data_IF_740809970209
#
_entry.id   IF_740809970209
#
_cell.length_a   1.000
_cell.length_b   1.000
_cell.length_c   1.000
_cell.angle_alpha   90.00
_cell.angle_beta   90.00
_cell.angle_gamma   90.00
#
_symmetry.space_group_name_H-M   'P 1'
#
loop_
_entity.id
_entity.type
_entity.pdbx_description
1 polymer ?
#
# COMPACT_ATOMS: atom_id res chain seq x y z
N UNK A 1 -28.27 12.70 -9.26
CA UNK A 1 -27.25 13.12 -8.36
C UNK A 1 -27.31 13.10 -7.37
N UNK A 2 -26.80 12.85 -6.23
CA UNK A 2 -26.54 13.01 -4.33
C UNK A 2 -25.58 14.20 -4.27
N UNK A 3 -25.85 15.09 -3.86
CA UNK A 3 -24.76 16.53 -3.19
C UNK A 3 -24.62 16.07 -2.58
N UNK A 4 -22.79 16.02 -3.28
CA UNK A 4 -21.73 16.01 -2.24
C UNK A 4 -22.08 16.91 -1.10
N UNK A 5 -21.48 16.06 0.24
CA UNK A 5 -21.77 16.56 1.39
C UNK A 5 -20.31 17.67 1.74
N UNK A 6 -21.25 18.85 2.38
CA UNK A 6 -19.87 20.05 2.72
C UNK A 6 -19.00 19.63 2.84
N UNK A 7 -18.13 18.11 3.88
CA UNK A 7 -17.51 17.63 4.40
C UNK A 7 -16.23 16.90 2.98
N UNK A 8 -17.27 16.64 2.11
CA UNK A 8 -16.28 16.23 0.58
C UNK A 8 -15.88 17.37 -0.29
N UNK A 9 -16.88 18.81 -0.27
CA UNK A 9 -16.85 19.82 -0.67
C UNK A 9 -15.27 20.46 -0.52
N UNK A 10 -15.09 20.47 1.32
CA UNK A 10 -13.92 21.32 2.03
C UNK A 10 -12.91 20.68 1.75
N UNK A 11 -12.85 18.39 1.81
CA UNK A 11 -11.50 18.20 1.29
C UNK A 11 -11.27 18.33 0.31
N UNK A 12 -11.80 18.48 -0.97
CA UNK A 12 -11.72 18.77 -2.64
C UNK A 12 -11.01 20.20 -2.58
N UNK A 13 -11.64 21.18 -1.33
CA UNK A 13 -10.83 22.44 -1.60
C UNK A 13 -9.49 22.47 -1.43
N UNK A 14 -8.93 22.06 0.14
CA UNK A 14 -7.94 22.26 0.65
C UNK A 14 -6.86 21.16 -0.27
N UNK A 15 -7.56 20.21 -1.13
CA UNK A 15 -6.41 19.67 -1.94
C UNK A 15 -6.17 20.59 -3.09
N UNK A 16 -7.13 21.36 -3.08
CA UNK A 16 -6.79 22.43 -4.70
C UNK A 16 -5.29 23.58 -4.40
N UNK A 17 -6.09 23.91 -2.55
CA UNK A 17 -5.16 24.98 -2.02
C UNK A 17 -3.86 24.29 -1.64
N UNK A 18 -4.21 23.77 -1.41
CA UNK A 18 -2.21 22.66 -1.18
C UNK A 18 -1.80 22.22 -2.50
N UNK A 19 -2.29 21.56 -3.71
CA UNK A 19 -1.66 21.70 -4.64
C UNK A 19 -1.04 23.21 -5.20
N UNK A 20 -1.92 24.13 -5.19
CA UNK A 20 -1.28 25.13 -5.78
C UNK A 20 0.08 25.73 -4.93
N UNK A 21 -0.11 25.41 -3.25
CA UNK A 21 0.99 25.84 -2.98
C UNK A 21 2.25 25.39 -3.16
N UNK A 22 2.33 24.02 -3.64
CA UNK A 22 3.55 22.87 -3.67
C UNK A 22 4.08 23.17 -4.63
N UNK A 23 3.19 23.71 -6.30
CA UNK A 23 3.30 24.43 -7.16
C UNK A 23 4.08 25.80 -7.35
N UNK A 24 3.38 26.55 -6.09
CA UNK A 24 3.91 27.49 -6.24
C UNK A 24 5.38 27.75 -5.20
N UNK A 25 6.06 26.66 -4.15
CA UNK A 25 6.99 26.57 -3.33
C UNK A 25 8.09 26.03 -4.39
N UNK A 26 8.29 24.88 -5.54
CA UNK A 26 8.62 24.40 -6.37
C UNK A 26 8.95 25.32 -7.83
N UNK A 27 8.17 26.40 -8.24
CA UNK A 27 8.56 27.18 -9.31
C UNK A 27 9.71 28.04 -8.62
N UNK A 28 9.60 29.08 -7.18
CA UNK A 28 10.37 29.48 -5.80
C UNK A 28 11.89 28.81 -6.35
N UNK A 29 11.40 27.38 -5.44
CA UNK A 29 13.10 26.99 -5.52
C UNK A 29 13.43 26.60 -6.87
N UNK A 30 12.95 26.49 -7.93
CA UNK A 30 13.62 26.60 -9.67
C UNK A 30 14.48 27.54 -9.85
N UNK A 31 13.45 29.06 -9.49
CA UNK A 31 13.87 29.91 -9.99
C UNK A 31 15.21 30.89 -9.19
N UNK A 32 15.50 29.96 -7.61
CA UNK A 32 16.63 29.83 -6.97
C UNK A 32 17.26 29.44 -7.07
N UNK A 33 17.18 28.46 -8.02
CA UNK A 33 18.32 27.16 -8.57
C UNK A 33 18.44 26.26 -7.11
N UNK A 34 17.81 26.04 -6.90
CA UNK A 34 17.56 25.30 -5.81
C UNK A 34 17.71 23.69 -6.04
N UNK A 35 16.68 23.44 -6.97
CA UNK A 35 15.88 23.23 -7.72
C UNK A 35 16.01 22.93 -9.22
N UNK A 36 16.15 22.10 -10.07
CA UNK A 36 15.85 21.80 -11.65
C UNK A 36 14.50 21.15 -11.69
N UNK A 37 13.80 21.68 -13.02
CA UNK A 37 12.82 21.19 -13.35
C UNK A 37 12.40 19.68 -13.28
N UNK A 38 14.14 19.16 -14.06
CA UNK A 38 14.03 17.71 -14.65
C UNK A 38 14.95 17.54 -13.21
N UNK A 39 15.28 17.74 -11.98
CA UNK A 39 15.22 16.91 -10.90
C UNK A 39 14.04 16.25 -10.27
N UNK A 40 12.61 17.05 -10.39
CA UNK A 40 11.50 16.47 -10.08
C UNK A 40 11.04 16.06 -11.17
N UNK A 41 10.88 15.71 -12.33
CA UNK A 41 10.32 14.78 -13.52
C UNK A 41 11.54 13.52 -13.24
N UNK A 42 12.46 13.58 -12.73
CA UNK A 42 13.32 12.38 -12.21
C UNK A 42 12.54 11.52 -11.42
N UNK A 43 12.44 11.98 -10.29
CA UNK A 43 11.88 11.87 -9.09
C UNK A 43 10.41 11.32 -9.93
N UNK A 44 9.27 11.83 -10.12
CA UNK A 44 8.06 11.66 -10.54
C UNK A 44 8.09 10.25 -11.47
N UNK A 45 8.83 10.11 -12.34
CA UNK A 45 9.20 9.10 -13.31
C UNK A 45 9.86 7.40 -12.59
N UNK A 46 10.70 8.24 -11.52
CA UNK A 46 10.93 6.89 -10.64
C UNK A 46 9.79 6.27 -9.92
N UNK A 47 9.02 7.27 -8.81
CA UNK A 47 7.73 6.51 -8.64
C UNK A 47 6.53 6.22 -9.56
N UNK A 48 6.89 6.43 -11.10
CA UNK A 48 5.83 5.48 -11.70
C UNK A 48 6.10 4.99 -12.12
N UNK A 49 7.20 4.45 -12.65
CA UNK A 49 7.97 3.13 -13.07
C UNK A 49 8.85 2.62 -12.23
N UNK A 50 9.12 2.91 -11.03
CA UNK A 50 9.69 1.57 -10.23
C UNK A 50 9.51 1.77 -8.65
N UNK A 51 8.59 2.18 -8.23
CA UNK A 51 7.95 2.25 -7.36
C UNK A 51 6.03 2.47 -7.32
N UNK A 52 5.66 1.21 -6.70
CA UNK A 52 4.02 1.14 -6.74
C UNK A 52 3.40 -0.56 -6.75
N UNK A 53 2.22 0.10 -6.80
CA UNK A 53 1.48 -1.08 -6.60
C UNK A 53 1.70 -2.69 -7.65
N UNK A 54 2.21 -2.00 -8.79
CA UNK A 54 2.56 -3.17 -9.51
C UNK A 54 3.71 -4.03 -8.91
N UNK A 55 4.48 -2.93 -8.25
CA UNK A 55 5.95 -4.26 -7.79
C UNK A 55 4.60 -5.24 -6.93
N UNK A 56 4.07 -4.75 -5.50
CA UNK A 56 3.48 -6.05 -4.68
C UNK A 56 2.43 -6.77 -5.21
N UNK A 57 1.45 -6.35 -6.09
CA UNK A 57 1.18 -7.09 -7.46
C UNK A 57 1.93 -8.37 -7.72
N UNK A 58 3.22 -8.04 -8.28
CA UNK A 58 4.20 -9.05 -8.76
C UNK A 58 4.77 -10.26 -8.06
N UNK A 59 5.18 -9.80 -6.68
CA UNK A 59 5.23 -10.54 -5.33
C UNK A 59 4.25 -11.59 -5.34
N UNK A 60 2.91 -10.75 -4.79
CA UNK A 60 1.68 -11.92 -4.31
C UNK A 60 1.74 -12.65 -5.64
N UNK A 61 1.68 -12.53 -6.75
CA UNK A 61 1.76 -13.26 -8.25
C UNK A 61 2.29 -14.62 -7.84
N UNK A 62 3.68 -14.04 -7.84
CA UNK A 62 5.15 -15.11 -7.59
C UNK A 62 4.92 -15.39 -6.74
N UNK A 63 4.56 -14.86 -5.24
CA UNK A 63 4.41 -15.81 -4.20
C UNK A 63 3.23 -17.14 -3.93
N UNK A 64 2.38 -16.64 -4.87
CA UNK A 64 1.41 -17.96 -5.05
C UNK A 64 1.08 -19.08 -6.40
N UNK A 65 2.41 -19.03 -7.10
CA UNK A 65 2.64 -20.07 -8.17
C UNK A 65 4.19 -20.43 -7.31
N UNK A 66 4.81 -19.86 -6.70
CA UNK A 66 6.24 -20.32 -5.99
C UNK A 66 5.82 -20.37 -4.35
N UNK A 67 6.39 -21.53 -4.02
CA UNK A 67 5.98 -21.95 -2.34
C UNK A 67 7.58 -21.77 -2.10
N UNK A 68 8.17 -21.67 -2.70
CA UNK A 68 10.14 -21.41 -2.06
C UNK A 68 10.30 -19.86 -1.83
N UNK A 69 9.85 -18.93 -3.10
CA UNK A 69 9.46 -17.86 -2.79
C UNK A 69 8.51 -16.71 -1.98
N UNK A 70 7.65 -17.97 -1.96
CA UNK A 70 6.62 -17.34 -1.20
C UNK A 70 7.03 -17.43 0.76
N UNK A 71 8.28 -18.72 0.67
CA UNK A 71 8.70 -18.83 1.92
C UNK A 71 9.85 -17.38 2.14
N UNK A 72 10.11 -17.33 1.32
CA UNK A 72 11.27 -16.17 1.54
C UNK A 72 10.53 -14.76 1.71
N UNK A 73 10.03 -14.56 0.60
CA UNK A 73 8.86 -13.17 0.83
C UNK A 73 8.49 -13.04 2.37
N UNK A 74 8.02 -14.12 2.86
CA UNK A 74 7.28 -14.01 4.76
C UNK A 74 8.14 -13.86 5.50
N UNK A 75 9.84 -14.51 5.05
CA UNK A 75 10.77 -14.12 6.37
C UNK A 75 11.61 -13.14 5.68
N UNK A 76 12.05 -12.56 4.65
CA UNK A 76 12.69 -11.39 4.48
C UNK A 76 11.99 -11.06 3.02
N UNK A 77 11.45 -9.66 3.07
CA UNK A 77 10.79 -9.60 2.31
C UNK A 77 11.64 -8.68 1.17
N UNK A 78 12.59 -7.90 1.76
CA UNK A 78 13.49 -7.46 0.89
C UNK A 78 14.45 -7.92 0.19
N UNK A 79 15.25 -8.64 0.72
CA UNK A 79 15.24 -9.90 -0.16
C UNK A 79 15.28 -10.64 -1.21
N UNK A 80 13.96 -10.66 -0.88
CA UNK A 80 12.38 -10.65 -1.93
C UNK A 80 12.26 -10.19 -3.23
N UNK A 81 12.33 -8.88 -2.79
CA UNK A 81 12.65 -7.38 -3.65
C UNK A 81 13.30 -7.94 -4.75
N UNK A 82 14.98 -7.89 -3.67
CA UNK A 82 16.17 -7.82 -4.34
C UNK A 82 15.95 -9.18 -5.64
N UNK A 83 15.81 -9.93 -5.56
CA UNK A 83 15.78 -11.48 -6.31
C UNK A 83 14.55 -10.73 -7.70
N UNK A 84 14.07 -10.00 -7.41
CA UNK A 84 13.49 -9.08 -8.67
C UNK A 84 13.66 -7.93 -9.56
N UNK A 85 14.92 -7.52 -9.00
CA UNK A 85 15.44 -5.93 -8.81
C UNK A 85 14.07 -4.78 -8.88
N UNK A 86 13.35 -4.91 -7.75
CA UNK A 86 12.72 -3.93 -6.92
C UNK A 86 13.37 -3.13 -5.90
N UNK A 87 13.30 -1.99 -6.06
CA UNK A 87 13.37 -1.25 -4.53
C UNK A 87 13.01 -1.94 -3.63
N UNK A 88 13.61 -1.37 -2.48
CA UNK A 88 13.61 -2.17 -0.96
C UNK A 88 13.49 -0.73 -0.16
N UNK A 89 13.39 0.56 -0.65
CA UNK A 89 13.15 1.94 -0.01
C UNK A 89 13.34 2.91 -0.58
N UNK A 90 13.41 4.23 -0.35
CA UNK A 90 13.25 5.35 -1.26
C UNK A 90 14.31 5.31 -1.29
N UNK A 91 15.09 6.03 -2.80
CA UNK A 91 16.49 6.24 -3.25
C UNK A 91 17.74 6.05 -2.06
N UNK A 92 18.36 5.15 -1.34
CA UNK A 92 19.19 5.48 -1.02
C UNK A 92 19.22 5.75 0.45
N UNK A 93 17.88 5.27 1.19
CA UNK A 93 17.63 5.07 2.71
C UNK A 93 17.60 4.23 2.91
N UNK A 94 18.83 3.04 3.69
CA UNK A 94 19.38 2.46 4.32
C UNK A 94 18.34 1.97 5.34
N UNK A 95 17.38 1.12 5.78
CA UNK A 95 17.18 0.74 7.25
C UNK A 95 15.72 0.76 6.89
N UNK A 96 14.42 0.63 6.36
CA UNK A 96 13.49 0.60 6.04
C UNK A 96 13.35 -1.18 5.63
N UNK A 97 12.97 -1.75 6.81
CA UNK A 97 12.63 -3.43 6.69
C UNK A 97 10.79 -3.51 6.06
N UNK A 98 10.30 -3.91 5.56
CA UNK A 98 9.43 -4.89 4.55
C UNK A 98 9.24 -5.85 5.23
N UNK A 99 7.96 -6.16 6.06
CA UNK A 99 7.40 -7.39 6.51
C UNK A 99 5.61 -7.60 5.82
N UNK A 100 5.88 -9.03 5.80
CA UNK A 100 4.39 -9.26 4.91
C UNK A 100 4.11 -10.05 6.13
N UNK A 101 2.37 -10.02 6.10
CA UNK A 101 1.25 -10.82 6.86
C UNK A 101 0.53 -11.73 5.95
N UNK A 102 0.58 -12.60 5.97
CA UNK A 102 -0.34 -13.99 5.16
C UNK A 102 -1.67 -13.85 5.67
N UNK A 103 -2.50 -13.82 4.71
CA UNK A 103 -4.08 -14.08 4.84
C UNK A 103 -3.93 -15.53 4.70
N UNK A 104 -5.17 -16.18 5.26
CA UNK A 104 -5.21 -17.43 5.22
C UNK A 104 -6.96 -17.81 5.30
N UNK A 105 -7.88 -18.98 5.18
CA UNK A 105 -9.24 -18.66 5.52
C UNK A 105 -9.63 -18.58 7.05
N UNK A 106 -8.08 -18.69 7.87
CA UNK A 106 -8.98 -18.49 8.84
C UNK A 106 -8.23 -17.36 9.68
N UNK A 107 -7.30 -16.44 8.91
CA UNK A 107 -6.72 -15.54 9.76
C UNK A 107 -6.69 -14.36 8.29
N UNK A 108 -7.25 -13.39 9.07
CA UNK A 108 -7.48 -11.95 8.22
C UNK A 108 -6.44 -11.01 8.61
N UNK A 109 -5.65 -10.06 7.88
CA UNK A 109 -4.55 -9.65 8.21
C UNK A 109 -4.81 -8.11 7.98
N UNK A 110 -4.69 -7.12 8.62
CA UNK A 110 -5.01 -5.37 8.61
C UNK A 110 -3.80 -4.57 9.13
N UNK A 111 -3.45 -3.64 8.14
CA UNK A 111 -2.82 -2.86 8.13
C UNK A 111 -2.87 -1.65 8.55
N UNK A 112 -1.67 -0.82 9.58
CA UNK A 112 -2.10 0.25 10.11
C UNK A 112 -0.71 1.25 10.30
N UNK A 113 -0.66 2.70 10.49
CA UNK A 113 0.19 3.10 11.01
C UNK A 113 -0.66 4.19 12.49
N UNK A 114 -0.36 3.51 13.27
CA UNK A 114 -1.05 4.64 14.52
C UNK A 114 -0.35 5.77 14.74
N UNK A 115 1.11 6.05 14.56
CA UNK A 115 1.79 7.31 14.64
C UNK A 115 2.18 8.11 13.65
N UNK A 116 2.01 8.03 12.73
CA UNK A 116 1.80 8.66 11.55
C UNK A 116 1.35 7.92 9.65
N UNK A 117 2.07 7.71 8.51
CA UNK A 117 1.39 7.13 7.63
C UNK A 117 2.89 6.45 6.71
N UNK A 118 3.43 5.39 7.91
CA UNK A 118 4.39 4.51 7.66
C UNK A 118 3.80 3.59 6.05
N UNK A 119 3.97 3.35 5.21
CA UNK A 119 3.45 2.76 4.15
C UNK A 119 4.51 2.09 3.24
N UNK A 120 4.59 1.17 2.78
CA UNK A 120 5.61 0.11 2.37
C UNK A 120 5.61 1.10 0.68
N UNK A 121 5.99 2.29 0.49
CA UNK A 121 6.14 2.66 -0.94
C UNK A 121 6.77 2.11 -1.71
N UNK A 122 7.99 0.81 -1.48
CA UNK A 122 8.16 0.08 -3.21
C UNK A 122 7.35 -0.72 -3.80
N UNK A 123 6.80 -0.96 -2.46
CA UNK A 123 5.46 -2.67 -3.11
C UNK A 123 4.28 -2.01 -3.38
N UNK A 124 3.83 -0.78 -2.28
CA UNK A 124 2.60 -0.31 -2.91
C UNK A 124 2.62 1.24 -3.30
N UNK A 125 3.23 1.98 -3.73
CA UNK A 125 3.07 3.37 -4.14
C UNK A 125 2.74 4.22 -2.76
N UNK A 126 1.75 5.32 -3.74
CA UNK A 126 1.68 6.41 -2.37
C UNK A 126 0.29 5.84 -1.32
N UNK A 127 0.44 6.28 -0.20
CA UNK A 127 -0.45 5.62 0.75
C UNK A 127 -1.97 6.27 -0.03
N UNK A 128 -3.12 5.81 0.19
CA UNK A 128 -4.32 6.68 -0.15
C UNK A 128 -4.63 7.35 1.15
N UNK A 129 -5.60 7.95 0.77
CA UNK A 129 -5.79 9.46 1.80
C UNK A 129 -6.66 8.88 3.04
N UNK A 130 -7.27 7.63 3.00
CA UNK A 130 -7.58 6.92 4.25
C UNK A 130 -6.96 6.05 4.96
N UNK A 131 -5.77 5.74 4.24
CA UNK A 131 -4.52 5.42 5.56
C UNK A 131 -4.13 6.04 6.32
N UNK A 132 -4.05 7.55 5.71
CA UNK A 132 -3.72 8.95 6.86
C UNK A 132 -4.60 9.45 7.75
N UNK A 133 -5.83 8.77 7.80
CA UNK A 133 -7.38 9.17 8.94
C UNK A 133 -7.02 8.97 9.79
N UNK A 134 -6.80 10.19 10.87
CA UNK A 134 -6.56 9.77 12.54
C UNK A 134 -7.45 8.97 13.22
N UNK A 135 -9.05 9.37 12.30
CA UNK A 135 -10.22 8.55 12.81
C UNK A 135 -9.69 6.76 12.47
N UNK A 136 -9.42 6.31 10.92
CA UNK A 136 -8.88 4.89 10.79
C UNK A 136 -8.26 4.64 10.98
N UNK A 137 -7.02 5.47 11.68
CA UNK A 137 -6.25 4.56 12.57
C UNK A 137 -6.30 4.24 13.83
N UNK A 138 -6.93 5.16 14.52
CA UNK A 138 -7.61 4.95 15.68
C UNK A 138 -8.39 3.99 16.41
N UNK A 139 -9.66 3.74 14.97
CA UNK A 139 -10.59 2.79 15.42
C UNK A 139 -9.82 1.32 14.48
N UNK A 140 -9.26 1.29 13.59
CA UNK A 140 -9.09 -0.04 13.35
C UNK A 140 -8.33 -0.70 14.04
N UNK A 141 -7.52 -0.28 15.36
CA UNK A 141 -6.77 -0.63 16.24
C UNK A 141 -7.91 -1.58 17.34
N UNK A 142 -8.57 -0.71 17.26
CA UNK A 142 -10.19 -0.94 18.92
C UNK A 142 -10.98 -1.84 18.05
N UNK A 143 -11.61 -1.63 16.50
CA UNK A 143 -13.01 -2.26 16.13
C UNK A 143 -12.70 -2.68 14.70
N UNK A 144 -11.40 -3.14 14.08
CA UNK A 144 -10.98 -3.70 12.98
C UNK A 144 -12.41 -4.39 11.88
N UNK A 145 -12.71 -5.34 13.18
CA UNK A 145 -14.25 -5.95 12.13
C UNK A 145 -15.17 -5.02 11.46
N UNK A 146 -15.52 -3.66 12.55
CA UNK A 146 -16.46 -2.90 11.96
C UNK A 146 -15.90 -1.80 11.31
N UNK A 147 -14.73 -1.55 11.14
CA UNK A 147 -13.88 -0.72 10.01
C UNK A 147 -13.52 -1.65 8.58
N UNK A 148 -13.60 -2.44 8.94
CA UNK A 148 -13.44 -3.73 7.43
C UNK A 148 -15.01 -3.97 6.80
N UNK A 149 -16.07 -3.79 7.74
CA UNK A 149 -17.21 -4.09 7.13
C UNK A 149 -17.76 -2.63 6.75
N UNK A 150 -17.18 -1.07 6.65
CA UNK A 150 -17.31 -0.20 6.48
C UNK A 150 -16.90 0.28 5.06
N UNK A 151 -15.64 -0.73 4.91
CA UNK A 151 -14.74 -0.89 3.31
C UNK A 151 -15.56 -1.99 2.51
N UNK A 152 -16.86 -2.52 3.13
CA UNK A 152 -17.77 -3.42 2.30
C UNK A 152 -17.21 -5.03 2.13
N UNK A 153 -16.16 -5.27 3.43
CA UNK A 153 -15.65 -6.39 3.97
C UNK A 153 -16.02 -7.03 4.82
N UNK A 154 -17.35 -8.08 4.60
CA UNK A 154 -17.78 -8.62 5.78
C UNK A 154 -16.70 -10.29 5.48
N UNK A 155 -16.13 -10.37 7.13
CA UNK A 155 -15.58 -11.75 7.32
C UNK A 155 -16.44 -12.76 8.59
N UNK A 156 -16.16 -14.10 8.19
CA UNK A 156 -17.25 -14.82 8.74
C UNK A 156 -16.62 -14.81 10.01
N UNK A 157 -17.33 -14.62 11.47
CA UNK A 157 -17.15 -14.46 12.82
C UNK A 157 -15.76 -15.09 13.57
N UNK A 158 -15.58 -16.61 13.16
CA UNK A 158 -14.40 -17.69 13.13
C UNK A 158 -13.06 -17.23 12.61
N UNK A 159 -13.22 -16.21 11.78
CA UNK A 159 -11.70 -15.94 11.26
C UNK A 159 -11.15 -14.34 12.21
N UNK A 160 -10.08 -14.39 12.64
CA UNK A 160 -9.09 -14.47 13.66
C UNK A 160 -8.66 -12.72 12.35
N UNK A 161 -9.05 -12.03 13.34
CA UNK A 161 -8.41 -10.60 12.85
C UNK A 161 -7.01 -10.45 13.44
N UNK A 162 -6.03 -9.91 12.70
CA UNK A 162 -4.76 -9.43 13.01
C UNK A 162 -4.25 -8.25 12.71
N UNK A 163 -4.28 -7.08 13.70
CA UNK A 163 -3.64 -6.01 13.15
C UNK A 163 -2.09 -5.52 13.35
N UNK A 164 -1.61 -5.20 12.06
CA UNK A 164 -0.61 -4.76 12.22
C UNK A 164 -0.28 -3.43 12.15
N UNK A 165 0.85 -2.92 12.94
CA UNK A 165 1.15 -1.35 13.23
C UNK A 165 2.84 -0.89 12.58
N UNK A 166 2.21 -0.60 11.87
CA UNK A 166 3.91 0.25 10.94
C UNK A 166 4.60 0.63 11.74
N UNK A 167 5.91 1.34 11.49
CA UNK A 167 6.15 1.99 12.69
C UNK A 167 7.78 3.23 11.65
N UNK A 168 8.65 3.79 12.39
CA UNK A 168 9.60 4.53 11.24
C UNK A 168 10.43 3.35 10.63
N UNK A 169 10.98 2.20 11.01
CA UNK A 169 11.65 1.58 10.70
C UNK A 169 10.70 -0.10 9.77
N UNK A 170 10.00 -0.22 10.49
CA UNK A 170 9.33 -1.72 9.78
C UNK A 170 7.74 -1.28 8.60
N UNK A 171 7.95 -1.73 7.49
CA UNK A 171 6.74 -1.28 6.53
C UNK A 171 5.69 -2.85 6.82
N UNK A 172 4.88 -2.94 7.39
CA UNK A 172 4.20 -3.94 6.81
C UNK A 172 2.89 -3.80 5.94
N UNK A 173 2.88 -5.12 5.02
CA UNK A 173 1.67 -5.47 3.59
C UNK A 173 1.07 -6.63 3.98
N UNK A 174 -0.08 -6.84 3.25
CA UNK A 174 -0.35 -7.75 3.42
C UNK A 174 -0.15 -9.07 2.19
N UNK A 175 0.32 -10.58 2.42
CA UNK A 175 0.11 -11.02 1.33
C UNK A 175 -1.29 -11.68 1.27
N UNK A 176 -2.20 -11.64 0.04
CA UNK A 176 -3.64 -11.92 0.29
C UNK A 176 -3.91 -13.39 0.13
N UNK A 177 -5.03 -14.12 0.36
CA UNK A 177 -5.62 -14.87 -0.06
C UNK A 177 -5.44 -15.55 -1.44
N UNK A 178 -5.08 -16.62 -2.37
CA UNK A 178 -5.25 -16.58 -3.88
C UNK A 178 -7.02 -17.09 -3.88
N UNK A 179 -7.72 -16.09 -4.68
CA UNK A 179 -9.13 -16.66 -4.99
C UNK A 179 -8.89 -18.39 -5.79
N UNK A 180 -10.04 -19.11 -5.45
CA UNK A 180 -10.25 -20.14 -6.04
C UNK A 180 -10.28 -20.36 -7.31
N UNK A 181 -10.34 -20.97 -8.15
CA UNK A 181 -10.37 -21.09 -8.97
C UNK A 181 -9.12 -20.32 -10.45
N UNK A 182 -8.24 -19.74 -9.73
CA UNK A 182 -7.09 -19.37 -10.17
C UNK A 182 -5.34 -20.00 -10.46
N UNK A 183 -5.47 -21.22 -10.20
CA UNK A 183 -4.41 -21.66 -10.29
C UNK A 183 -3.70 -21.50 -11.91
N UNK A 184 -4.54 -21.89 -12.70
CA UNK A 184 -3.96 -22.04 -13.65
C UNK A 184 -3.74 -21.06 -14.71
N UNK A 185 -3.74 -20.09 -13.95
CA UNK A 185 -3.77 -18.12 -14.94
C UNK A 185 -1.75 -17.94 -14.42
N UNK A 186 -1.46 -17.63 -15.40
CA UNK A 186 -0.01 -16.58 -15.51
C UNK A 186 -0.06 -15.85 -14.45
N UNK A 187 1.38 -15.58 -14.23
CA UNK A 187 1.93 -14.54 -12.91
C UNK A 187 1.07 -13.07 -13.52
N UNK A 188 1.44 -12.70 -14.57
CA UNK A 188 0.81 -11.81 -15.41
C UNK A 188 -0.51 -11.16 -14.88
N UNK A 189 -1.72 -12.81 -15.60
CA UNK A 189 -3.08 -12.41 -14.92
C UNK A 189 -3.45 -12.69 -13.74
N UNK A 190 -2.95 -13.32 -12.67
CA UNK A 190 -2.83 -12.87 -10.97
C UNK A 190 -2.86 -11.85 -10.79
N UNK A 191 -1.56 -11.24 -11.35
CA UNK A 191 -1.09 -9.61 -11.19
C UNK A 191 -1.68 -8.70 -11.43
N UNK A 192 -2.89 -8.84 -12.13
CA UNK A 192 -4.05 -8.04 -12.54
C UNK A 192 -5.57 -7.89 -11.80
N UNK A 193 -5.11 -8.95 -10.71
CA UNK A 193 -6.58 -9.44 -9.99
C UNK A 193 -5.78 -8.30 -8.41
N UNK A 194 -4.71 -8.29 -8.09
CA UNK A 194 -4.30 -7.82 -7.24
C UNK A 194 -4.34 -6.18 -7.02
N UNK A 195 -5.15 -5.57 -5.81
CA UNK A 195 -5.38 -4.32 -5.83
C UNK A 195 -4.39 -3.58 -4.37
N UNK A 196 -3.56 -2.34 -4.50
CA UNK A 196 -3.29 -2.21 -3.37
C UNK A 196 -4.36 -2.07 -1.94
N UNK A 197 -5.72 -2.60 -2.02
CA UNK A 197 -6.69 -2.60 -1.09
C UNK A 197 -6.35 -3.98 -0.43
N UNK A 198 -6.31 -4.77 -1.32
CA UNK A 198 -6.24 -6.13 -1.07
C UNK A 198 -4.55 -6.57 -0.15
N UNK A 199 -3.91 -6.06 -0.74
CA UNK A 199 -2.46 -5.54 -0.14
C UNK A 199 -2.32 -4.89 1.50
N UNK A 200 -3.12 -4.04 1.72
CA UNK A 200 -3.61 -3.43 2.72
C UNK A 200 -4.63 -4.37 3.58
N UNK A 201 -4.96 -5.27 3.52
CA UNK A 201 -6.01 -5.75 4.36
C UNK A 201 -7.56 -5.36 4.58
N UNK A 202 -7.94 -4.03 3.65
CA UNK A 202 -9.28 -3.79 3.16
C UNK A 202 -10.15 -4.22 2.39
N UNK A 203 -9.52 -5.34 1.79
CA UNK A 203 -10.17 -5.88 0.59
C UNK A 203 -9.63 -7.06 0.51
N UNK A 204 -10.97 -8.48 -0.15
CA UNK A 204 -10.13 -9.59 -0.94
C UNK A 204 -9.66 -9.18 -2.20
N UNK A 205 -9.04 -10.16 -2.56
CA UNK A 205 -8.81 -10.40 -4.11
C UNK A 205 -9.69 -10.83 -4.59
N UNK A 206 -10.58 -10.56 -5.40
CA UNK A 206 -11.91 -11.18 -6.22
C UNK A 206 -11.67 -11.56 -7.57
N UNK A 207 -12.32 -12.21 -8.29
CA UNK A 207 -11.80 -12.62 -9.55
C UNK A 207 -13.38 -11.87 -10.49
#
# INVERSE_FOLDING_TARGET
PRPVSSAASDVYKRQLESSAKVKALEALLIEKGVLSSSSVDKILEYFDTKMGPFNGAKLVAKAWKDPEFKKLLLSDCNLACEQLDMPTGMSGAEGEIMRVAENTSSVHNLIICTLCSCYPWPTLGLPPYWFKDPTFRARSAREPRVVLSEFGLELETDVEIRVWDSSGQIRWWVLPEQPEGTNEMSEEELAALITPESMMGVSKVVL
#
